data_IF_554612898370
#
_entry.id   IF_554612898370
#
_cell.length_a   1.000
_cell.length_b   1.000
_cell.length_c   1.000
_cell.angle_alpha   90.00
_cell.angle_beta   90.00
_cell.angle_gamma   90.00
#
_symmetry.space_group_name_H-M   'P 1'
#
loop_
_entity.id
_entity.type
_entity.pdbx_description
1 polymer ?
#
# COMPACT_ATOMS: atom_id res chain seq x y z
N UNK A 1 9.03 -4.57 -10.76
CA UNK A 1 9.39 -3.11 -9.91
C UNK A 1 8.54 -2.99 -9.13
N UNK A 2 8.56 -3.26 -7.63
CA UNK A 2 7.69 -2.86 -6.81
C UNK A 2 8.14 -1.51 -5.91
N UNK A 3 7.12 -0.85 -5.81
CA UNK A 3 7.48 0.99 -5.87
C UNK A 3 7.31 0.19 -3.90
N UNK A 4 7.77 1.10 -3.50
CA UNK A 4 7.90 1.04 -2.21
C UNK A 4 6.69 1.15 -0.73
N UNK A 5 6.09 1.69 -1.37
CA UNK A 5 4.94 1.65 -0.37
C UNK A 5 3.69 1.61 -1.47
N UNK A 6 3.24 0.45 -1.47
CA UNK A 6 1.91 0.32 -2.15
C UNK A 6 0.46 0.67 -1.64
N UNK A 7 0.47 1.07 -0.77
CA UNK A 7 -0.96 1.62 0.23
C UNK A 7 -1.26 3.30 -0.23
N UNK A 8 0.03 3.66 -0.82
CA UNK A 8 0.34 4.98 -1.03
C UNK A 8 -0.59 5.61 -2.31
N UNK A 9 -0.46 4.98 -3.32
CA UNK A 9 -0.96 4.61 -4.61
C UNK A 9 -2.12 4.73 -5.01
N UNK A 10 -3.11 4.16 -4.36
CA UNK A 10 -4.23 3.78 -3.92
C UNK A 10 -5.03 4.87 -3.44
N UNK A 11 -4.26 5.92 -2.68
CA UNK A 11 -5.28 6.91 -2.21
C UNK A 11 -5.06 8.09 -3.51
N UNK A 12 -3.59 8.05 -4.13
CA UNK A 12 -3.22 8.93 -5.00
C UNK A 12 -4.65 8.28 -6.52
N UNK A 13 -5.31 7.10 -6.97
CA UNK A 13 -5.72 6.61 -7.58
C UNK A 13 -6.94 7.48 -7.68
N UNK A 14 -7.50 7.23 -6.05
CA UNK A 14 -8.80 7.27 -5.97
C UNK A 14 -8.99 8.82 -5.96
N UNK A 15 -8.25 10.06 -5.54
CA UNK A 15 -8.38 10.97 -5.42
C UNK A 15 -8.40 11.35 -7.32
N UNK A 16 -7.60 11.07 -7.70
CA UNK A 16 -7.20 11.73 -9.40
C UNK A 16 -8.95 10.79 -9.74
N UNK A 17 -9.48 9.68 -9.20
CA UNK A 17 -10.48 9.63 -9.92
C UNK A 17 -11.67 10.51 -10.00
N UNK A 18 -11.41 11.59 -9.11
CA UNK A 18 -12.37 12.26 -8.99
C UNK A 18 -12.14 13.91 -9.34
N UNK A 19 -11.16 13.88 -10.03
CA UNK A 19 -10.37 15.43 -10.50
C UNK A 19 -10.40 15.17 -12.23
N UNK A 20 -10.86 13.88 -12.50
CA UNK A 20 -11.20 14.01 -14.16
C UNK A 20 -12.05 12.83 -14.26
N UNK A 21 -13.00 13.42 -15.58
CA UNK A 21 -13.54 12.07 -16.09
C UNK A 21 -13.17 11.14 -17.22
N UNK A 22 -11.69 11.19 -17.37
CA UNK A 22 -11.41 10.05 -18.11
C UNK A 22 -10.88 8.67 -17.76
N UNK A 23 -10.93 8.76 -16.15
CA UNK A 23 -10.42 7.29 -15.40
C UNK A 23 -11.98 6.76 -15.82
N UNK A 24 -12.54 5.41 -16.50
CA UNK A 24 -13.43 4.68 -16.91
C UNK A 24 -13.45 3.34 -15.87
N UNK A 25 -12.42 2.93 -15.22
CA UNK A 25 -12.57 1.83 -14.44
C UNK A 25 -11.25 1.63 -14.03
N UNK A 26 -11.32 1.64 -12.11
CA UNK A 26 -9.97 1.51 -11.52
C UNK A 26 -10.25 0.09 -10.81
N UNK A 27 -8.67 -0.42 -10.86
CA UNK A 27 -8.96 -1.80 -9.75
C UNK A 27 -7.50 -1.08 -8.75
N UNK A 28 -7.99 -1.64 -7.19
CA UNK A 28 -7.17 -1.21 -6.02
C UNK A 28 -7.17 -2.13 -5.76
N UNK A 29 -5.69 -2.37 -5.64
CA UNK A 29 -4.77 -3.76 -5.04
C UNK A 29 -4.56 -2.74 -3.09
N UNK A 30 -5.12 -3.53 -2.31
CA UNK A 30 -4.62 -3.65 -0.68
C UNK A 30 -4.88 -2.07 -0.19
N UNK A 31 -5.99 -1.54 -0.44
CA UNK A 31 -5.85 -0.04 -0.12
C UNK A 31 -5.45 0.80 0.76
N UNK A 32 -5.46 0.10 1.75
CA UNK A 32 -4.35 0.49 3.25
C UNK A 32 -5.03 2.14 3.82
N UNK A 33 -6.34 2.00 3.33
CA UNK A 33 -6.98 3.68 3.88
C UNK A 33 -7.78 3.41 5.03
N UNK A 34 -7.29 4.36 5.88
CA UNK A 34 -7.28 4.69 7.59
C UNK A 34 -6.03 3.79 8.12
N UNK A 35 -5.17 3.01 7.45
CA UNK A 35 -4.07 2.35 8.51
C UNK A 35 -3.35 3.75 8.80
N UNK A 36 -2.55 3.53 9.95
CA UNK A 36 -1.61 4.32 10.72
C UNK A 36 -0.26 4.02 11.25
N UNK A 37 0.68 4.79 11.36
CA UNK A 37 1.82 4.36 11.01
C UNK A 37 2.24 4.65 12.67
N UNK A 38 3.22 3.61 13.21
CA UNK A 38 3.47 3.53 14.68
C UNK A 38 4.15 5.52 14.94
N UNK A 39 3.57 6.04 16.68
CA UNK A 39 4.06 7.05 16.51
C UNK A 39 5.20 7.48 16.76
N UNK A 40 5.65 8.78 16.23
CA UNK A 40 7.36 9.02 16.28
C UNK A 40 8.02 8.32 15.10
N UNK A 41 7.35 7.16 14.23
CA UNK A 41 8.09 6.42 13.16
C UNK A 41 9.04 7.43 11.89
N UNK A 42 8.04 8.64 11.77
CA UNK A 42 8.30 9.32 10.52
C UNK A 42 9.75 9.95 11.21
N UNK A 43 9.84 10.47 12.70
CA UNK A 43 10.74 11.38 12.84
C UNK A 43 12.18 10.04 13.17
N UNK A 44 11.93 9.25 13.45
CA UNK A 44 13.03 8.29 13.91
C UNK A 44 13.93 7.71 12.33
N UNK A 45 12.59 7.69 11.06
CA UNK A 45 13.64 7.69 9.62
C UNK A 45 13.99 8.95 9.27
N UNK A 46 13.88 10.25 9.94
CA UNK A 46 14.43 11.27 9.47
C UNK A 46 15.68 11.48 10.31
N UNK A 47 15.60 10.98 11.21
CA UNK A 47 17.32 10.89 12.01
C UNK A 47 17.91 10.24 11.47
N UNK A 48 17.86 8.65 10.78
CA UNK A 48 18.32 7.99 10.06
C UNK A 48 18.41 8.58 8.29
N UNK A 49 18.30 9.37 8.11
CA UNK A 49 18.25 10.12 6.56
C UNK A 49 19.31 11.18 7.12
N UNK A 50 19.09 11.78 8.01
CA UNK A 50 19.80 13.12 8.49
C UNK A 50 21.74 12.61 8.63
N UNK A 51 21.33 11.18 9.05
CA UNK A 51 22.77 10.79 9.46
C UNK A 51 23.24 10.17 8.01
N UNK A 52 22.71 10.43 7.04
CA UNK A 52 22.94 9.42 5.84
C UNK A 52 23.13 7.52 5.47
N UNK A 53 22.05 6.82 6.40
CA UNK A 53 21.99 5.94 6.75
C UNK A 53 20.80 5.32 6.02
N UNK A 54 20.50 5.29 4.61
CA UNK A 54 19.49 5.32 3.86
C UNK A 54 19.00 3.86 3.52
N UNK A 55 20.36 2.94 3.60
CA UNK A 55 19.60 1.93 3.48
C UNK A 55 19.19 1.06 4.92
N UNK A 56 19.52 1.85 5.97
CA UNK A 56 18.59 1.72 7.20
C UNK A 56 17.01 2.07 7.44
N UNK A 57 17.24 3.12 6.57
CA UNK A 57 15.09 3.81 6.12
C UNK A 57 14.52 2.54 5.71
N UNK A 58 15.43 2.13 4.81
CA UNK A 58 14.28 1.61 3.77
C UNK A 58 14.16 -0.43 4.28
N UNK A 59 14.92 -0.40 5.26
CA UNK A 59 15.05 -1.49 6.03
C UNK A 59 14.38 -1.35 7.13
N UNK A 60 14.35 -0.44 8.12
CA UNK A 60 13.33 -0.09 9.15
C UNK A 60 11.80 0.19 8.72
N UNK A 61 11.73 0.45 7.49
CA UNK A 61 10.66 0.83 6.83
C UNK A 61 9.92 -0.90 6.21
N UNK A 62 10.75 -1.59 5.85
CA UNK A 62 10.06 -3.35 5.40
C UNK A 62 9.79 -3.80 6.88
N UNK A 63 10.82 -3.53 7.40
CA UNK A 63 10.69 -4.82 8.70
C UNK A 63 9.28 -4.28 9.79
N UNK A 64 9.77 -2.89 10.22
CA UNK A 64 8.89 -2.54 11.09
C UNK A 64 7.49 -1.51 11.21
N UNK A 65 7.50 -1.39 9.58
CA UNK A 65 6.22 -1.07 9.58
C UNK A 65 5.32 -2.08 8.53
N UNK A 66 6.03 -2.43 7.58
CA UNK A 66 5.38 -3.26 6.06
C UNK A 66 5.71 -5.12 7.29
N UNK A 67 6.12 -4.97 8.44
CA UNK A 67 5.64 -6.44 9.27
C UNK A 67 6.58 -7.73 8.01
N UNK A 68 7.43 -7.34 7.48
CA UNK A 68 8.09 -7.91 6.64
C UNK A 68 9.25 -8.91 7.19
N UNK A 69 8.76 -10.60 6.49
CA UNK A 69 10.25 -11.48 7.59
C UNK A 69 10.86 -11.28 6.94
N UNK A 70 11.82 -11.61 8.12
CA UNK A 70 14.05 -11.38 7.66
C UNK A 70 14.20 -12.23 6.64
N UNK A 71 13.50 -13.35 6.59
CA UNK A 71 13.74 -14.00 4.74
C UNK A 71 13.18 -13.35 3.81
N UNK A 72 11.85 -12.67 3.92
CA UNK A 72 12.16 -12.46 2.68
C UNK A 72 12.87 -10.74 2.64
N UNK A 73 12.72 -9.80 3.70
CA UNK A 73 13.63 -8.84 3.64
C UNK A 73 15.23 -9.18 3.17
N UNK A 74 15.46 -10.20 3.26
CA UNK A 74 16.62 -10.93 2.97
C UNK A 74 16.76 -11.05 1.29
N UNK A 75 15.46 -11.42 0.73
CA UNK A 75 15.43 -11.75 -0.74
C UNK A 75 15.53 -10.54 -1.47
N UNK A 76 14.48 -9.39 -0.70
CA UNK A 76 14.51 -8.28 -1.45
C UNK A 76 15.77 -6.80 -1.33
N UNK A 77 16.71 -7.43 -0.38
CA UNK A 77 17.84 -6.80 -0.66
C UNK A 77 18.73 -7.44 -1.41
N UNK A 78 18.61 -8.52 -1.70
CA UNK A 78 19.68 -9.13 -2.72
C UNK A 78 19.25 -9.21 -4.24
N UNK A 79 17.81 -8.62 -4.51
CA UNK A 79 17.26 -8.00 -5.96
C UNK A 79 18.10 -6.83 -6.39
N UNK A 80 18.38 -7.24 -8.07
CA UNK A 80 19.39 -5.97 -8.13
C UNK A 80 18.22 -4.57 -8.39
N UNK A 81 17.29 -4.57 -8.00
CA UNK A 81 16.53 -3.40 -7.66
C UNK A 81 16.72 -2.54 -6.41
N UNK A 82 17.62 -3.50 -5.55
CA UNK A 82 17.82 -2.47 -4.01
C UNK A 82 18.60 -1.54 -3.94
N UNK A 83 19.47 -1.47 -5.12
CA UNK A 83 19.99 0.32 -5.07
C UNK A 83 19.19 1.28 -5.28
N UNK A 84 18.24 1.24 -6.20
CA UNK A 84 17.57 1.94 -6.92
C UNK A 84 16.32 2.21 -5.31
N UNK A 85 15.82 1.08 -4.49
CA UNK A 85 15.32 1.65 -3.68
C UNK A 85 16.14 2.19 -2.62
N UNK A 86 17.37 2.21 -1.87
CA UNK A 86 17.99 2.69 -0.85
C UNK A 86 17.96 4.44 -1.38
N UNK A 87 18.38 4.39 -3.16
CA UNK A 87 18.48 6.17 -3.45
C UNK A 87 17.10 6.36 -3.37
N UNK A 88 16.15 6.06 -3.17
CA UNK A 88 14.63 6.34 -3.25
C UNK A 88 14.42 6.83 -1.90
N UNK A 89 15.42 6.41 -1.11
CA UNK A 89 15.14 6.58 0.61
C UNK A 89 14.68 7.94 1.16
N UNK A 90 15.12 8.58 0.22
CA UNK A 90 14.94 10.46 0.66
C UNK A 90 13.51 10.66 0.45
N UNK A 91 12.60 10.12 0.32
CA UNK A 91 11.03 10.07 -0.48
C UNK A 91 10.04 9.76 1.06
N UNK A 92 10.76 8.41 1.82
CA UNK A 92 10.14 7.94 2.78
C UNK A 92 9.61 8.40 4.07
N UNK A 93 9.88 9.66 4.38
CA UNK A 93 9.83 10.62 5.23
C UNK A 93 8.42 11.41 4.78
N UNK A 94 8.28 11.69 3.62
CA UNK A 94 7.81 12.25 3.54
C UNK A 94 6.36 11.29 2.79
N UNK A 95 6.71 10.45 2.33
CA UNK A 95 5.37 10.06 2.18
C UNK A 95 4.42 8.84 3.41
N UNK A 96 5.37 8.75 4.32
CA UNK A 96 4.52 8.40 5.68
C UNK A 96 4.00 9.78 6.41
N UNK A 97 4.71 11.09 6.26
CA UNK A 97 3.70 12.14 6.47
C UNK A 97 2.68 12.52 6.24
N UNK A 98 2.78 12.45 4.69
CA UNK A 98 1.49 12.42 3.81
C UNK A 98 0.32 11.76 4.36
N UNK A 99 1.03 10.62 4.40
CA UNK A 99 -0.11 9.37 4.56
C UNK A 99 -0.87 9.20 6.00
N UNK A 100 0.18 9.99 6.95
CA UNK A 100 -0.57 10.15 8.40
C UNK A 100 -1.29 11.18 8.39
N UNK A 101 -0.88 12.45 7.75
CA UNK A 101 -1.85 13.42 7.45
C UNK A 101 -2.81 13.07 7.02
N UNK A 102 -3.15 11.90 6.10
CA UNK A 102 -4.45 12.11 5.22
C UNK A 102 -5.50 11.79 5.71
N UNK A 103 -6.89 12.00 5.65
CA UNK A 103 -8.08 11.98 6.08
C UNK A 103 -9.24 11.53 4.88
N UNK A 104 -9.22 9.80 5.03
CA UNK A 104 -10.16 9.55 3.86
C UNK A 104 -11.82 9.94 4.61
N UNK A 105 -12.31 10.76 4.21
CA UNK A 105 -13.91 10.89 3.86
C UNK A 105 -14.75 10.39 3.35
N UNK A 106 -15.20 9.38 3.24
CA UNK A 106 -16.46 8.74 2.25
C UNK A 106 -17.16 9.38 1.31
N UNK A 107 -17.40 10.52 2.15
CA UNK A 107 -18.79 11.44 1.78
C UNK A 107 -17.85 12.39 0.55
N UNK A 108 -17.28 12.90 0.61
CA UNK A 108 -16.43 13.17 -0.71
C UNK A 108 -15.91 12.29 -2.03
N UNK A 109 -16.46 11.05 -1.56
CA UNK A 109 -17.01 9.88 -2.93
C UNK A 109 -17.96 9.81 -3.27
N UNK A 110 -18.93 10.28 -2.53
CA UNK A 110 -20.69 9.63 -2.93
C UNK A 110 -20.89 9.84 -4.18
N UNK A 111 -20.48 10.95 -4.94
CA UNK A 111 -20.49 10.98 -6.49
C UNK A 111 -19.95 10.20 -7.72
N UNK A 112 -18.90 9.55 -6.88
CA UNK A 112 -17.74 8.96 -7.68
C UNK A 112 -18.53 7.55 -8.69
N UNK A 113 -18.83 7.52 -9.70
CA UNK A 113 -19.51 6.48 -10.57
C UNK A 113 -18.73 5.87 -10.93
N UNK A 114 -17.17 5.71 -11.04
CA UNK A 114 -16.19 4.90 -11.88
C UNK A 114 -16.54 3.82 -10.99
N UNK A 115 -16.71 2.31 -12.04
CA UNK A 115 -16.52 1.09 -11.19
C UNK A 115 -15.19 0.63 -10.91
N UNK A 116 -15.51 0.30 -9.01
CA UNK A 116 -13.76 -0.12 -9.05
C UNK A 116 -14.21 -1.79 -8.30
N UNK A 117 -12.98 -1.83 -8.91
CA UNK A 117 -12.57 -3.53 -8.48
C UNK A 117 -11.66 -3.35 -7.51
N UNK A 118 -11.82 -3.95 -6.33
CA UNK A 118 -10.90 -4.02 -4.80
C UNK A 118 -10.51 -5.44 -5.00
N UNK A 119 -9.09 -5.71 -4.90
CA UNK A 119 -8.08 -6.81 -4.28
C UNK A 119 -7.91 -6.93 -3.12
N UNK A 120 -7.98 -7.66 -2.54
CA UNK A 120 -7.24 -8.21 -1.29
C UNK A 120 -7.06 -9.29 -1.15
N UNK A 121 -5.97 -9.70 -0.59
CA UNK A 121 -4.95 -10.95 -0.11
C UNK A 121 -5.80 -11.49 0.94
N UNK A 122 -6.13 -12.74 0.83
CA UNK A 122 -7.08 -13.39 1.65
C UNK A 122 -6.34 -13.36 3.35
N UNK A 123 -4.70 -13.79 2.48
CA UNK A 123 -3.79 -14.24 3.92
C UNK A 123 -3.01 -13.00 3.95
N UNK A 124 -3.66 -11.99 3.65
CA UNK A 124 -3.31 -10.40 4.30
C UNK A 124 -3.20 -9.97 5.41
N UNK A 125 -2.86 -8.80 5.67
CA UNK A 125 -3.06 -8.21 7.01
C UNK A 125 -4.06 -8.05 7.12
N UNK A 126 -4.46 -7.86 8.69
CA UNK A 126 -6.36 -7.88 8.99
C UNK A 126 -6.70 -6.23 8.98
N UNK A 127 -5.45 -4.88 9.02
CA UNK A 127 -5.96 -3.68 8.36
C UNK A 127 -6.05 -3.80 6.81
N UNK A 128 -5.20 -4.29 6.44
CA UNK A 128 -5.41 -4.54 5.02
C UNK A 128 -7.04 -4.82 4.61
N UNK A 129 -7.95 -6.00 5.01
CA UNK A 129 -8.81 -6.11 4.77
C UNK A 129 -9.74 -5.37 5.43
N UNK A 130 -9.83 -4.32 6.09
CA UNK A 130 -10.33 -3.41 7.21
C UNK A 130 -10.55 -2.48 6.36
N UNK A 131 -9.67 -2.08 5.61
CA UNK A 131 -9.47 -0.88 4.47
C UNK A 131 -10.25 -1.28 3.27
N UNK A 132 -10.39 -2.42 2.68
CA UNK A 132 -10.81 -2.87 1.96
C UNK A 132 -12.47 -2.81 2.10
N UNK A 133 -12.46 -3.52 3.01
CA UNK A 133 -14.42 -3.47 3.48
C UNK A 133 -14.69 -2.12 4.14
N UNK A 134 -14.09 -1.06 3.98
CA UNK A 134 -14.42 0.04 4.65
C UNK A 134 -14.97 0.90 3.20
N UNK A 135 -14.14 0.61 1.95
CA UNK A 135 -14.54 0.70 0.79
C UNK A 135 -15.15 -0.14 0.06
N UNK A 136 -15.30 -1.21 0.51
CA UNK A 136 -16.71 -1.95 -0.16
C UNK A 136 -17.85 -1.73 0.22
N UNK A 137 -18.31 -1.42 1.47
CA UNK A 137 -19.35 -1.10 2.28
C UNK A 137 -20.16 -0.26 1.62
N UNK A 138 -19.47 0.87 0.91
CA UNK A 138 -20.38 1.82 0.50
C UNK A 138 -20.71 2.11 -1.05
N UNK A 139 -21.68 1.31 -1.89
CA UNK A 139 -22.18 1.36 -3.20
C UNK A 139 -22.21 0.43 -4.03
N UNK A 140 -23.36 0.13 -4.77
CA UNK A 140 -23.79 -1.05 -5.78
C UNK A 140 -23.10 -1.97 -6.78
N UNK A 141 -21.79 -1.28 -6.90
CA UNK A 141 -20.99 -1.34 -8.18
C UNK A 141 -19.91 -1.62 -7.84
N UNK A 142 -19.34 -1.61 -6.70
CA UNK A 142 -17.82 -2.36 -6.22
C UNK A 142 -17.86 -3.72 -6.24
N UNK A 143 -17.16 -4.12 -6.81
CA UNK A 143 -16.72 -5.66 -6.82
C UNK A 143 -15.54 -6.02 -5.76
N UNK A 144 -15.46 -6.41 -5.14
CA UNK A 144 -14.67 -7.54 -4.01
C UNK A 144 -14.19 -8.93 -4.44
N UNK A 145 -12.99 -8.66 -5.14
CA UNK A 145 -12.06 -10.17 -5.28
C UNK A 145 -10.68 -9.99 -4.36
N UNK A 146 -11.11 -11.06 -3.46
CA UNK A 146 -10.30 -11.88 -2.28
C UNK A 146 -9.60 -12.81 -3.51
N UNK A 147 -7.95 -12.69 -3.24
CA UNK A 147 -7.25 -13.39 -3.76
C UNK A 147 -6.74 -13.95 -2.54
N UNK A 148 -6.94 -15.79 -2.88
CA UNK A 148 -6.73 -16.64 -1.88
C UNK A 148 -5.16 -17.09 -2.09
N UNK A 149 -4.11 -17.20 -1.54
CA UNK A 149 -3.73 -18.64 -1.75
C UNK A 149 -3.31 -19.68 -2.26
N UNK A 150 -3.37 -20.50 -3.23
CA UNK A 150 -3.34 -21.92 -3.85
C UNK A 150 -2.72 -22.42 -2.54
N UNK A 151 -2.95 -22.66 -1.35
CA UNK A 151 -2.59 -24.04 -0.43
C UNK A 151 -3.18 -25.20 -0.76
N UNK A 152 -2.36 -25.80 -1.68
CA UNK A 152 -2.95 -27.09 -1.79
C UNK A 152 -3.56 -27.59 -3.30
N UNK A 153 -3.34 -27.09 -4.23
CA UNK A 153 -4.26 -27.88 -4.94
C UNK A 153 -3.64 -28.22 -6.26
N UNK A 154 -3.15 -29.49 -6.81
CA UNK A 154 -2.80 -30.63 -7.69
C UNK A 154 -2.61 -29.95 -9.33
N UNK A 155 -1.97 -29.56 -10.03
CA UNK A 155 -1.38 -28.90 -10.99
C UNK A 155 -2.97 -29.35 -12.00
N UNK A 156 -3.64 -28.25 -12.87
CA UNK A 156 -4.46 -28.60 -13.84
C UNK A 156 -3.89 -28.61 -14.59
N UNK A 157 -3.92 -30.69 -15.17
CA UNK A 157 -3.48 -30.81 -16.54
C UNK A 157 -4.49 -30.31 -17.31
N UNK A 158 -3.72 -29.30 -18.34
CA UNK A 158 -4.22 -29.55 -19.88
C UNK A 158 -4.88 -30.39 -20.50
#
# INVERSE_FOLDING_TARGET
MLPLLEPHVTGCALEAARLTTGTRRLVLYEPGIGATTPPGFADRLAGLLAQGRREDVVTALCRDLLQMPAEHLALLISEPSWPGRVAAAHTVVREIRTHDGYRFDPERFAALRVPILLLADADGPADEAASTATLAARRRERVVVRLCSCRGGTPLSV
#
